data_IF_722646602846
#
_entry.id   IF_722646602846
#
_cell.length_a   1.000
_cell.length_b   1.000
_cell.length_c   1.000
_cell.angle_alpha   90.00
_cell.angle_beta   90.00
_cell.angle_gamma   90.00
#
_symmetry.space_group_name_H-M   'P 1'
#
loop_
_entity.id
_entity.type
_entity.pdbx_description
1 polymer ?
#
# COMPACT_ATOMS: atom_id res chain seq x y z
N UNK A 1 -17.56 17.27 15.76
CA UNK A 1 -16.71 16.83 16.85
C UNK A 1 -15.52 18.08 16.50
N UNK A 2 -15.08 18.25 17.70
CA UNK A 2 -14.29 19.90 17.44
C UNK A 2 -13.09 19.07 16.60
N UNK A 3 -12.05 20.52 16.18
CA UNK A 3 -10.79 20.03 15.85
C UNK A 3 -9.59 19.80 16.88
N UNK A 4 -9.94 20.50 18.07
CA UNK A 4 -8.80 20.16 19.40
C UNK A 4 -8.83 18.75 20.04
N UNK A 5 -10.02 18.08 19.51
CA UNK A 5 -9.88 16.33 19.82
C UNK A 5 -9.45 15.68 18.80
N UNK A 6 -9.32 16.02 17.79
CA UNK A 6 -8.60 15.19 16.34
C UNK A 6 -7.22 15.83 17.11
N UNK A 7 -6.71 17.08 16.82
CA UNK A 7 -5.38 17.34 17.78
C UNK A 7 -4.88 16.50 18.78
N UNK A 8 -5.62 16.41 19.69
CA UNK A 8 -5.15 15.80 21.04
C UNK A 8 -5.04 13.88 20.77
N UNK A 9 -5.80 13.37 19.77
CA UNK A 9 -6.18 11.99 19.37
C UNK A 9 -4.90 12.10 18.37
N UNK A 10 -4.40 12.77 17.32
CA UNK A 10 -3.57 12.58 16.39
C UNK A 10 -2.05 12.99 17.20
N UNK A 11 -1.99 14.25 18.02
CA UNK A 11 -0.72 14.01 19.38
C UNK A 11 -0.65 12.73 20.31
N UNK A 12 -2.05 12.02 20.86
CA UNK A 12 -1.81 10.45 20.89
C UNK A 12 -0.96 9.58 20.65
N UNK A 13 -1.58 9.59 18.90
CA UNK A 13 -1.39 8.53 17.98
C UNK A 13 0.71 8.64 17.57
N UNK A 14 0.41 9.67 17.70
CA UNK A 14 2.19 10.30 17.57
C UNK A 14 2.88 9.84 18.65
N UNK A 15 2.82 9.82 20.06
CA UNK A 15 3.43 9.17 21.28
C UNK A 15 3.28 7.70 21.42
N UNK A 16 2.28 7.15 20.64
CA UNK A 16 2.18 5.93 21.31
C UNK A 16 2.80 4.99 19.62
N UNK A 17 3.38 5.63 18.54
CA UNK A 17 3.74 4.82 17.47
C UNK A 17 5.09 5.26 17.09
N UNK A 18 5.48 6.25 17.67
CA UNK A 18 7.05 6.67 17.70
C UNK A 18 7.95 6.40 19.26
N UNK A 19 8.50 5.01 19.35
CA UNK A 19 8.97 4.84 20.54
C UNK A 19 10.11 5.47 20.64
N UNK A 20 10.56 6.76 20.10
CA UNK A 20 11.95 7.41 20.12
C UNK A 20 11.62 9.01 20.62
N UNK A 21 10.08 8.98 21.01
CA UNK A 21 9.89 10.24 21.17
C UNK A 21 9.76 10.21 23.08
N UNK A 22 10.91 10.85 23.87
CA UNK A 22 10.96 10.09 25.12
C UNK A 22 9.64 11.04 26.12
N UNK A 23 9.47 10.61 27.31
CA UNK A 23 8.10 11.08 27.76
C UNK A 23 8.96 12.04 28.49
N UNK A 24 7.76 13.38 28.86
CA UNK A 24 6.87 14.32 29.44
C UNK A 24 7.58 15.43 28.81
N UNK A 25 7.55 16.79 29.54
CA UNK A 25 7.59 17.85 28.87
C UNK A 25 8.80 17.77 27.37
N UNK A 26 9.80 17.43 27.72
CA UNK A 26 10.46 17.35 26.35
C UNK A 26 9.89 16.77 25.19
N UNK A 27 9.14 15.50 25.14
CA UNK A 27 8.77 15.01 24.19
C UNK A 27 7.51 15.74 23.87
N UNK A 28 6.68 16.28 24.51
CA UNK A 28 5.98 17.11 24.06
C UNK A 28 6.48 17.97 22.74
N UNK A 29 7.38 19.04 23.56
CA UNK A 29 8.14 19.66 22.48
C UNK A 29 8.70 19.30 21.03
N UNK A 30 9.26 17.90 21.43
CA UNK A 30 9.78 17.21 20.46
C UNK A 30 8.37 16.73 19.46
N UNK A 31 7.39 16.40 19.80
CA UNK A 31 6.15 16.29 18.67
C UNK A 31 5.72 17.31 18.17
N UNK A 32 5.25 18.63 18.86
CA UNK A 32 5.00 20.05 18.42
C UNK A 32 5.94 20.59 17.30
N UNK A 33 7.29 20.20 17.68
CA UNK A 33 8.09 21.53 16.33
C UNK A 33 8.54 20.39 16.16
N UNK A 34 8.86 19.33 15.94
CA UNK A 34 9.75 18.03 15.41
C UNK A 34 9.75 17.50 14.85
N UNK A 35 7.88 17.00 14.62
CA UNK A 35 7.54 16.15 14.55
C UNK A 35 7.11 16.12 12.38
N UNK A 36 7.51 16.50 11.05
CA UNK A 36 6.69 16.94 10.71
C UNK A 36 5.38 16.25 10.12
N UNK A 37 4.81 15.04 10.50
CA UNK A 37 3.27 14.61 10.28
C UNK A 37 2.71 15.13 11.19
N UNK A 38 3.19 15.53 12.51
CA UNK A 38 2.23 16.13 13.38
C UNK A 38 1.85 17.29 12.80
N UNK A 39 2.80 18.53 12.28
CA UNK A 39 2.90 19.78 11.71
C UNK A 39 1.37 19.57 10.32
N UNK A 40 2.28 18.83 9.91
CA UNK A 40 1.64 18.43 8.78
C UNK A 40 -0.53 18.28 8.82
N UNK A 41 -0.53 17.27 9.48
CA UNK A 41 -1.90 16.90 10.19
C UNK A 41 -2.82 18.00 10.59
N UNK A 42 -2.05 18.97 11.86
CA UNK A 42 -2.55 19.81 12.57
C UNK A 42 -2.58 21.10 11.79
N UNK A 43 -1.48 21.37 10.71
CA UNK A 43 -2.06 22.63 9.61
C UNK A 43 -3.46 22.05 9.02
N UNK A 44 -3.34 20.79 8.82
CA UNK A 44 -4.70 20.28 7.96
C UNK A 44 -6.08 20.41 8.52
N UNK A 45 -6.08 20.08 9.69
CA UNK A 45 -7.32 20.33 10.46
C UNK A 45 -7.93 21.80 10.14
N UNK A 46 -7.09 22.60 10.49
CA UNK A 46 -7.34 24.09 10.53
C UNK A 46 -7.69 24.81 9.28
N UNK A 47 -7.19 23.98 8.12
CA UNK A 47 -7.15 24.03 6.32
C UNK A 47 -8.22 23.71 5.94
N UNK A 48 -8.58 22.25 6.28
CA UNK A 48 -9.46 21.79 6.07
C UNK A 48 -10.94 22.42 6.20
N UNK A 49 -11.16 22.91 7.46
CA UNK A 49 -11.71 23.71 8.16
C UNK A 49 -11.94 24.95 7.38
N UNK A 50 -11.12 25.87 7.18
CA UNK A 50 -11.59 27.26 6.18
C UNK A 50 -12.12 26.67 4.85
N UNK A 51 -11.50 25.60 4.66
CA UNK A 51 -12.11 24.94 3.06
C UNK A 51 -13.59 24.46 2.97
N UNK A 52 -13.79 23.68 3.86
CA UNK A 52 -15.15 23.11 4.32
C UNK A 52 -16.14 24.04 4.50
N UNK A 53 -16.06 24.88 5.85
CA UNK A 53 -17.03 25.57 6.92
C UNK A 53 -16.79 26.98 5.99
N UNK A 54 -16.08 27.63 5.96
CA UNK A 54 -15.92 28.97 5.44
C UNK A 54 -16.06 29.02 3.85
N UNK A 55 -15.55 27.90 3.33
CA UNK A 55 -15.60 27.89 1.76
C UNK A 55 -14.54 28.94 1.46
N UNK A 56 -13.80 29.54 1.95
CA UNK A 56 -12.38 30.19 1.18
C UNK A 56 -11.72 30.20 -0.29
N UNK A 57 -11.61 30.94 -0.66
CA UNK A 57 -11.22 30.57 -2.18
C UNK A 57 -9.82 30.43 -2.08
N UNK A 58 -8.75 29.39 -2.81
CA UNK A 58 -7.47 30.39 -3.10
C UNK A 58 -6.50 29.59 -1.21
N UNK A 59 -7.50 30.73 -0.36
CA UNK A 59 -5.96 30.85 0.69
C UNK A 59 -6.07 29.53 0.95
N UNK A 60 -6.97 28.12 1.67
CA UNK A 60 -6.87 26.74 2.04
C UNK A 60 -5.60 26.33 0.86
N UNK A 61 -5.39 26.30 0.04
CA UNK A 61 -4.58 25.31 -1.41
C UNK A 61 -3.21 26.08 -0.65
N UNK A 62 -3.11 27.39 -0.77
CA UNK A 62 -1.90 28.45 -0.85
C UNK A 62 -1.32 28.00 1.00
N UNK A 63 -1.94 27.90 1.73
CA UNK A 63 -1.11 27.49 3.16
C UNK A 63 -0.60 26.31 3.03
N UNK A 64 -1.68 25.22 1.93
CA UNK A 64 -1.36 24.04 2.15
C UNK A 64 0.05 23.65 1.27
N UNK A 65 0.20 24.70 0.59
CA UNK A 65 1.51 24.59 -0.37
C UNK A 65 2.61 24.78 0.55
N UNK A 66 2.46 25.78 1.67
CA UNK A 66 3.49 26.20 2.41
C UNK A 66 3.51 25.26 3.50
N UNK A 67 2.93 24.34 4.01
CA UNK A 67 3.14 23.73 4.75
C UNK A 67 3.43 22.25 4.09
N UNK A 68 3.23 21.97 2.67
CA UNK A 68 4.39 21.10 1.86
C UNK A 68 5.77 21.72 2.00
N UNK A 69 6.07 22.84 1.57
CA UNK A 69 7.20 23.26 1.13
C UNK A 69 7.45 22.89 2.55
N UNK A 70 7.80 23.32 3.85
CA UNK A 70 8.42 23.23 5.19
C UNK A 70 8.44 21.41 5.70
N UNK A 71 7.47 20.72 5.32
CA UNK A 71 7.03 20.03 6.18
C UNK A 71 7.14 18.72 5.16
N UNK A 72 7.24 18.69 3.57
CA UNK A 72 7.65 17.82 2.89
C UNK A 72 6.03 16.71 1.92
N UNK A 73 5.16 17.49 3.15
CA UNK A 73 3.94 16.41 3.05
C UNK A 73 2.71 17.02 2.24
N UNK A 74 2.18 16.83 1.35
CA UNK A 74 1.57 17.42 0.81
C UNK A 74 -0.47 16.43 1.15
N UNK A 75 -1.00 17.71 1.78
CA UNK A 75 -2.80 16.97 1.91
C UNK A 75 -3.22 18.05 1.05
N UNK A 76 -3.79 17.59 0.27
CA UNK A 76 -5.13 18.43 0.02
C UNK A 76 -6.34 19.04 0.80
N UNK A 77 -6.25 20.17 0.99
CA UNK A 77 -7.73 21.27 1.62
C UNK A 77 -8.99 20.10 1.85
N UNK A 78 -9.43 19.71 0.87
CA UNK A 78 -10.65 19.04 1.20
C UNK A 78 -10.68 17.55 1.45
N UNK A 79 -9.75 16.95 1.74
CA UNK A 79 -9.37 15.85 1.95
C UNK A 79 -9.49 14.91 3.43
N UNK A 80 -10.77 14.48 3.73
CA UNK A 80 -11.78 14.09 4.79
C UNK A 80 -10.34 12.73 5.96
N UNK A 81 -9.45 13.54 6.86
CA UNK A 81 -8.94 12.23 7.61
C UNK A 81 -9.87 12.22 9.18
N UNK A 82 -9.74 11.17 9.45
CA UNK A 82 -10.41 10.55 10.83
C UNK A 82 -9.67 11.00 12.05
N UNK A 83 -9.79 10.89 13.47
CA UNK A 83 -8.92 11.33 14.37
C UNK A 83 -7.76 9.57 14.72
N UNK A 84 -6.43 10.23 15.41
CA UNK A 84 -5.91 9.58 15.46
C UNK A 84 -4.80 9.07 14.43
N UNK A 85 -5.13 9.81 13.42
CA UNK A 85 -4.13 10.06 12.39
C UNK A 85 -2.35 10.06 12.38
N UNK A 86 -1.51 9.28 11.88
CA UNK A 86 -0.43 9.43 12.21
C UNK A 86 0.72 9.07 11.13
N UNK A 87 1.55 10.54 10.69
CA UNK A 87 2.53 9.86 9.35
C UNK A 87 3.73 10.07 9.93
N UNK A 88 4.67 9.16 9.66
CA UNK A 88 6.04 9.08 10.07
C UNK A 88 6.80 9.18 9.28
N UNK A 89 7.90 10.15 9.19
CA UNK A 89 9.01 10.45 9.05
C UNK A 89 8.27 11.70 7.87
N UNK A 90 7.63 11.17 6.93
CA UNK A 90 6.39 12.02 5.80
C UNK A 90 6.66 12.42 4.27
N UNK A 91 8.09 12.51 4.79
CA UNK A 91 8.54 13.15 3.70
C UNK A 91 8.14 12.50 1.63
N UNK A 92 7.48 13.23 1.17
CA UNK A 92 7.18 12.96 -0.46
C UNK A 92 5.62 12.07 -0.11
N UNK A 93 4.79 12.07 1.24
CA UNK A 93 3.74 11.87 1.29
C UNK A 93 2.67 12.53 0.29
N UNK A 94 1.53 11.75 -0.30
CA UNK A 94 0.82 13.26 -0.90
C UNK A 94 -0.69 12.60 -1.04
N UNK A 95 -1.82 13.53 -0.60
CA UNK A 95 -3.30 13.02 0.01
C UNK A 95 -3.61 14.04 -0.98
N UNK A 96 -4.72 13.22 -2.16
CA UNK A 96 -5.10 13.69 -3.14
C UNK A 96 -6.57 14.59 -2.15
N UNK A 97 -6.99 14.77 -3.32
CA UNK A 97 -8.70 16.05 -2.93
C UNK A 97 -9.58 15.11 -2.31
N UNK A 98 -9.93 13.84 -3.05
CA UNK A 98 -11.41 13.00 -2.46
C UNK A 98 -10.89 11.99 -1.81
N UNK A 99 -10.03 12.01 -1.11
CA UNK A 99 -9.30 11.14 0.05
C UNK A 99 -10.34 11.15 1.19
N UNK A 100 -10.71 9.69 1.91
CA UNK A 100 -11.07 9.44 2.45
C UNK A 100 -10.26 8.83 3.92
N UNK A 101 -9.83 9.33 4.97
CA UNK A 101 -9.00 8.33 6.06
C UNK A 101 -9.72 8.43 6.93
N UNK A 102 -10.26 7.46 7.29
CA UNK A 102 -10.79 6.67 8.43
C UNK A 102 -9.65 7.11 9.84
N UNK A 103 -10.09 6.18 10.97
CA UNK A 103 -9.52 6.15 12.39
C UNK A 103 -8.22 5.53 12.56
N UNK A 104 -7.13 5.82 12.77
CA UNK A 104 -5.62 5.10 14.03
C UNK A 104 -5.36 5.30 12.45
N UNK A 105 -4.86 5.86 11.51
CA UNK A 105 -4.81 5.25 9.94
C UNK A 105 -2.83 5.39 9.96
N UNK A 106 -1.81 4.87 10.08
CA UNK A 106 -0.84 4.95 9.90
C UNK A 106 -0.09 5.21 8.50
N UNK A 107 0.77 6.26 8.01
CA UNK A 107 1.33 6.25 6.88
C UNK A 107 3.06 6.51 7.18
N UNK A 108 3.27 5.89 6.18
CA UNK A 108 4.97 6.30 6.00
C UNK A 108 5.12 7.17 5.03
N UNK A 109 6.55 7.18 4.92
CA UNK A 109 7.21 8.42 4.21
C UNK A 109 6.82 7.94 2.44
N UNK A 110 7.03 8.65 1.25
CA UNK A 110 6.89 8.45 -0.25
C UNK A 110 5.29 7.91 -0.42
N UNK A 111 4.50 7.42 0.82
CA UNK A 111 2.85 7.34 0.35
C UNK A 111 2.47 7.49 -0.40
N UNK A 112 1.61 8.00 -1.35
CA UNK A 112 0.36 8.45 -2.47
C UNK A 112 -1.10 8.00 -2.13
N UNK A 113 -1.91 8.52 -1.61
CA UNK A 113 -2.94 8.38 -1.72
C UNK A 113 -3.62 9.43 -3.12
N UNK A 114 -3.68 8.51 -4.28
CA UNK A 114 -3.64 9.56 -5.14
C UNK A 114 -4.82 8.85 -6.59
N UNK A 115 -4.89 9.39 -7.65
CA UNK A 115 -5.57 9.19 -8.72
C UNK A 115 -4.91 8.47 -9.49
N UNK A 116 -5.43 7.86 -10.40
CA UNK A 116 -4.85 6.95 -11.48
C UNK A 116 -5.00 8.37 -12.63
N UNK A 117 -5.77 9.25 -13.49
CA UNK A 117 -5.81 10.15 -13.97
C UNK A 117 -6.98 9.93 -15.27
N UNK A 118 -7.34 8.48 -15.04
CA UNK A 118 -8.01 7.92 -16.11
C UNK A 118 -9.71 7.57 -15.34
N UNK A 119 -10.12 8.42 -14.29
CA UNK A 119 -11.42 8.53 -13.61
C UNK A 119 -12.12 9.36 -14.29
N UNK A 120 -13.46 9.31 -14.61
CA UNK A 120 -14.55 10.07 -15.22
C UNK A 120 -15.38 10.50 -14.17
N UNK A 121 -15.46 10.07 -12.76
CA UNK A 121 -15.99 10.86 -11.69
C UNK A 121 -15.17 11.72 -10.94
N UNK A 122 -15.75 12.10 -10.24
CA UNK A 122 -15.35 13.24 -9.02
C UNK A 122 -14.65 12.70 -7.98
N UNK A 123 -14.95 11.32 -7.73
CA UNK A 123 -14.35 10.67 -6.29
C UNK A 123 -12.99 9.70 -7.54
N UNK A 124 -11.52 9.95 -6.97
CA UNK A 124 -11.24 9.76 -7.70
C UNK A 124 -10.02 9.32 -6.91
N UNK A 125 -9.97 9.19 -5.90
CA UNK A 125 -9.03 8.89 -4.43
C UNK A 125 -9.55 7.72 -3.48
N UNK A 126 -8.28 7.64 -2.95
CA UNK A 126 -8.95 6.27 -2.06
C UNK A 126 -9.63 6.49 -1.11
N UNK A 127 -10.19 5.57 -0.57
CA UNK A 127 -10.76 5.33 0.56
C UNK A 127 -10.47 4.33 1.60
N UNK A 128 -9.67 4.99 3.00
CA UNK A 128 -9.11 4.00 3.60
C UNK A 128 -10.09 3.87 5.14
N UNK A 129 -10.09 2.54 5.29
CA UNK A 129 -11.06 2.45 6.60
C UNK A 129 -10.18 2.48 8.19
N UNK A 130 -10.69 2.45 8.77
CA UNK A 130 -10.27 2.27 10.21
C UNK A 130 -9.02 1.53 10.51
N UNK A 131 -7.70 2.13 11.25
CA UNK A 131 -6.60 1.16 11.40
C UNK A 131 -5.73 0.30 10.85
N UNK A 132 -6.16 1.03 9.57
CA UNK A 132 -4.60 0.58 7.94
C UNK A 132 -3.58 1.41 8.60
N UNK A 133 -2.59 0.46 8.33
CA UNK A 133 -1.68 0.21 8.15
C UNK A 133 -1.01 0.56 6.88
N UNK A 134 -0.17 1.55 6.19
CA UNK A 134 0.60 1.81 4.87
C UNK A 134 1.91 1.78 5.28
N UNK A 135 2.64 1.15 4.55
CA UNK A 135 4.17 0.86 4.67
C UNK A 135 4.89 2.01 3.26
N UNK A 136 6.16 2.30 3.80
CA UNK A 136 6.78 3.01 3.00
C UNK A 136 6.79 3.21 1.43
N UNK A 137 6.95 4.24 1.09
CA UNK A 137 6.53 4.48 -1.00
C UNK A 137 5.52 3.65 -1.03
N UNK A 138 4.04 2.94 -0.53
CA UNK A 138 2.80 2.37 -0.87
C UNK A 138 2.63 3.41 -1.85
N UNK A 139 1.66 3.50 -3.21
CA UNK A 139 0.82 3.99 -4.09
C UNK A 139 -0.32 3.28 -3.76
N UNK A 140 -1.30 3.80 -3.50
CA UNK A 140 -2.59 3.63 -3.34
C UNK A 140 -3.49 4.73 -4.03
N UNK A 141 -4.14 3.84 -5.76
CA UNK A 141 -4.53 4.53 -6.41
C UNK A 141 -5.79 4.84 -7.14
N UNK A 142 -6.41 5.49 -7.54
CA UNK A 142 -8.07 5.00 -8.25
C UNK A 142 -9.10 5.39 -7.07
N UNK A 143 -10.40 5.41 -7.05
CA UNK A 143 -11.36 5.51 -5.93
C UNK A 143 -11.96 4.26 -5.62
N UNK A 144 -10.17 3.15 -5.10
CA UNK A 144 -10.47 2.46 -4.44
C UNK A 144 -10.83 2.02 -2.76
N UNK A 145 -11.46 0.85 -1.99
CA UNK A 145 -11.35 0.95 -0.58
C UNK A 145 -10.37 -0.13 -0.45
N UNK A 146 -9.93 0.39 0.77
CA UNK A 146 -8.94 -0.39 1.54
C UNK A 146 -9.87 -0.94 3.09
N UNK A 147 -10.03 -2.00 3.45
CA UNK A 147 -10.71 -2.09 4.33
C UNK A 147 -9.88 -2.05 5.55
N UNK A 148 -10.91 -2.10 6.59
CA UNK A 148 -10.04 -1.80 8.10
C UNK A 148 -9.48 -2.82 8.60
N UNK A 149 -8.23 -2.37 9.33
CA UNK A 149 -7.09 -3.19 9.83
C UNK A 149 -6.26 -4.01 8.90
N UNK A 150 -6.50 -3.44 7.37
CA UNK A 150 -5.33 -4.09 6.59
C UNK A 150 -4.32 -3.20 6.72
N UNK A 151 -3.06 -4.17 6.19
CA UNK A 151 -1.62 -3.85 6.55
C UNK A 151 -1.47 -3.88 4.40
N UNK A 152 -0.80 -2.29 4.17
CA UNK A 152 -0.05 -2.34 2.99
C UNK A 152 1.57 -2.32 3.13
N UNK A 153 2.17 -3.46 2.65
CA UNK A 153 3.67 -3.53 2.44
C UNK A 153 4.35 -2.51 2.08
N UNK A 154 5.55 -2.07 2.10
CA UNK A 154 6.37 -0.97 1.67
C UNK A 154 6.68 -1.29 0.02
N UNK A 155 6.30 0.06 -0.60
CA UNK A 155 6.47 -0.09 -1.68
C UNK A 155 5.48 -0.69 -2.90
N UNK A 156 4.51 -0.99 -2.15
CA UNK A 156 3.15 -1.73 -2.79
C UNK A 156 2.64 -1.14 -3.57
N UNK A 157 2.30 -1.42 -5.08
CA UNK A 157 1.39 -0.41 -5.77
C UNK A 157 -0.55 -1.49 -6.01
N UNK A 158 -1.17 -0.29 -5.44
CA UNK A 158 -2.48 -0.89 -4.86
C UNK A 158 -3.29 -0.31 -6.03
N UNK A 159 -4.36 -1.08 -7.01
CA UNK A 159 -5.13 -0.91 -8.01
C UNK A 159 -6.37 -1.39 -8.00
N UNK A 160 -6.64 -2.42 -6.60
CA UNK A 160 -8.14 -2.82 -6.47
C UNK A 160 -8.39 -2.83 -4.77
N UNK A 161 -9.65 -2.87 -5.19
CA UNK A 161 -10.07 -2.70 -3.44
C UNK A 161 -9.27 -4.11 -2.65
N UNK A 162 -9.22 -3.58 -1.50
CA UNK A 162 -8.34 -4.61 -0.12
C UNK A 162 -9.42 -4.77 0.79
N UNK A 163 -10.09 -6.17 0.80
CA UNK A 163 -10.51 -6.21 2.02
C UNK A 163 -10.27 -6.22 3.48
N UNK A 164 -10.99 -6.20 4.45
CA UNK A 164 -10.64 -5.61 5.63
C UNK A 164 -10.18 -6.94 6.32
N UNK A 165 -8.89 -6.67 7.17
CA UNK A 165 -7.97 -7.45 7.79
C UNK A 165 -7.31 -8.09 6.69
N UNK A 166 -7.06 -7.39 6.05
CA UNK A 166 -6.26 -8.09 4.87
C UNK A 166 -4.42 -7.68 4.83
N UNK A 167 -3.75 -8.09 4.50
CA UNK A 167 -2.01 -7.65 4.13
C UNK A 167 -1.86 -8.12 2.59
N UNK A 168 -1.13 -7.23 1.65
CA UNK A 168 -1.24 -6.54 0.69
C UNK A 168 0.04 -6.45 0.52
N UNK A 169 1.08 -6.98 -0.66
CA UNK A 169 2.21 -6.64 -0.88
C UNK A 169 2.72 -6.55 -2.64
N UNK A 170 3.36 -5.66 -2.84
CA UNK A 170 4.33 -6.07 -4.17
C UNK A 170 4.08 -4.41 -5.27
N UNK A 171 4.59 -4.95 -6.29
CA UNK A 171 4.53 -4.15 -7.29
C UNK A 171 2.78 -3.48 -7.81
N UNK A 172 2.57 -5.22 -7.82
CA UNK A 172 1.01 -5.30 -8.47
C UNK A 172 0.86 -5.83 -7.22
N UNK A 173 -0.13 -5.26 -5.93
CA UNK A 173 -0.19 -5.85 -4.92
C UNK A 173 -0.78 -7.16 -5.00
N UNK A 174 -1.16 -8.30 -3.58
CA UNK A 174 -1.54 -8.84 -4.43
C UNK A 174 -1.99 -9.33 -2.58
N UNK A 175 -3.16 -9.79 -2.23
CA UNK A 175 -3.43 -10.27 -0.82
C UNK A 175 -2.99 -11.74 -0.57
N UNK A 176 -1.81 -11.93 0.46
CA UNK A 176 -1.05 -12.26 0.83
C UNK A 176 -1.35 -13.10 2.38
N UNK A 177 -2.41 -12.71 3.05
CA UNK A 177 -3.04 -12.81 4.20
C UNK A 177 -4.81 -11.82 4.25
N UNK A 178 -5.58 -12.86 4.91
CA UNK A 178 -6.72 -12.78 5.24
C UNK A 178 -7.04 -12.88 6.76
N UNK A 179 -7.33 -12.44 7.72
CA UNK A 179 -7.71 -11.93 8.78
C UNK A 179 -6.42 -13.31 9.61
N UNK A 180 -5.14 -12.23 9.31
CA UNK A 180 -4.12 -13.52 9.96
C UNK A 180 -3.13 -14.55 9.14
N UNK A 181 -4.33 -15.72 8.62
CA UNK A 181 -3.93 -16.32 7.68
C UNK A 181 -3.71 -16.20 6.39
N UNK A 182 -2.61 -16.64 6.27
CA UNK A 182 -1.91 -16.61 4.91
C UNK A 182 -2.90 -17.12 3.43
N UNK A 183 -3.06 -16.48 2.31
CA UNK A 183 -4.03 -16.96 1.37
C UNK A 183 -2.85 -17.66 0.94
N UNK A 184 -3.43 -18.88 0.17
CA UNK A 184 -2.39 -19.88 -0.67
C UNK A 184 -2.66 -19.23 -1.93
N UNK A 185 -1.21 -19.10 -2.24
CA UNK A 185 -1.20 -18.52 -3.52
C UNK A 185 -1.19 -19.14 -5.08
N UNK A 186 -2.78 -19.11 -5.32
CA UNK A 186 -2.70 -19.67 -6.59
C UNK A 186 -1.68 -18.09 -7.73
N UNK A 187 -0.56 -17.86 -7.43
CA UNK A 187 0.19 -16.50 -7.86
C UNK A 187 0.63 -15.89 -7.61
N UNK A 188 1.61 -16.68 -6.22
CA UNK A 188 2.81 -16.01 -5.53
C UNK A 188 4.18 -16.36 -6.59
N UNK A 189 5.06 -15.75 -6.86
CA UNK A 189 5.65 -16.25 -7.66
C UNK A 189 6.21 -17.14 -6.77
N UNK A 190 6.41 -18.83 -7.38
CA UNK A 190 7.25 -20.06 -7.57
C UNK A 190 8.80 -19.79 -7.06
N UNK A 191 9.11 -20.28 -5.92
CA UNK A 191 10.20 -20.84 -5.42
C UNK A 191 11.20 -21.05 -7.09
N UNK A 192 12.12 -20.72 -7.07
CA UNK A 192 12.98 -21.19 -8.34
C UNK A 192 13.09 -22.37 -8.65
N UNK A 193 13.19 -23.48 -7.58
CA UNK A 193 12.69 -25.00 -7.08
C UNK A 193 11.01 -25.11 -7.80
N UNK A 194 10.47 -24.43 -7.12
CA UNK A 194 8.96 -24.89 -7.07
C UNK A 194 8.63 -24.91 -8.67
N UNK A 195 9.07 -23.59 -9.09
CA UNK A 195 9.38 -23.26 -10.72
C UNK A 195 9.53 -24.49 -12.08
N UNK A 196 10.86 -24.62 -11.58
CA UNK A 196 11.83 -25.69 -12.15
C UNK A 196 10.70 -27.22 -12.12
N UNK A 197 10.62 -27.40 -10.82
CA UNK A 197 9.79 -28.36 -10.74
C UNK A 197 8.13 -28.33 -11.39
N UNK A 198 7.45 -27.74 -11.42
CA UNK A 198 6.02 -27.05 -12.38
C UNK A 198 6.52 -27.76 -13.62
N UNK A 199 7.65 -26.93 -14.14
CA UNK A 199 8.24 -26.59 -15.66
C UNK A 199 8.77 -28.22 -15.84
N UNK A 200 9.00 -29.24 -15.56
CA UNK A 200 9.37 -30.06 -15.31
C UNK A 200 8.21 -31.74 -15.74
N UNK A 201 7.30 -30.61 -14.37
CA UNK A 201 6.08 -31.90 -14.65
C UNK A 201 4.84 -31.33 -16.54
N UNK A 202 5.39 -30.07 -16.38
CA UNK A 202 4.31 -29.86 -17.62
C UNK A 202 5.12 -29.93 -19.44
N UNK A 203 6.55 -30.19 -19.47
CA UNK A 203 6.98 -30.89 -20.38
C UNK A 203 6.86 -32.31 -20.30
N UNK A 204 6.96 -33.12 -19.02
CA UNK A 204 6.00 -34.64 -19.40
C UNK A 204 5.05 -34.57 -19.60
N UNK A 205 3.78 -33.78 -18.84
CA UNK A 205 2.33 -34.07 -19.52
C UNK A 205 2.47 -33.55 -21.10
N UNK A 206 2.92 -32.56 -21.71
CA UNK A 206 2.99 -32.74 -22.47
C UNK A 206 3.84 -33.91 -23.68
N UNK A 207 5.00 -34.69 -23.12
CA UNK A 207 5.34 -35.31 -24.08
C UNK A 207 4.37 -36.62 -24.22
N UNK A 208 3.50 -36.66 -23.26
CA UNK A 208 2.71 -37.93 -23.20
C UNK A 208 1.36 -37.64 -24.02
N UNK A 209 0.83 -36.02 -23.68
CA UNK A 209 0.24 -35.91 -24.72
C UNK A 209 0.18 -35.86 -26.66
N UNK A 210 1.86 -35.53 -26.47
CA UNK A 210 2.17 -35.78 -28.08
C UNK A 210 2.24 -36.83 -28.26
N UNK A 211 2.62 -37.91 -27.63
CA UNK A 211 2.28 -39.05 -27.58
C UNK A 211 1.34 -39.83 -28.28
N UNK A 212 0.14 -39.84 -27.23
CA UNK A 212 -1.33 -39.97 -27.61
C UNK A 212 -2.01 -39.38 -28.98
N UNK A 213 -1.19 -38.21 -29.16
CA UNK A 213 -1.39 -37.72 -30.42
C UNK A 213 -1.06 -38.43 -31.91
N UNK A 214 0.37 -39.15 -31.57
CA UNK A 214 0.84 -39.35 -32.82
C UNK A 214 0.71 -40.38 -32.99
N UNK A 215 -0.12 -41.54 -31.58
CA UNK A 215 -0.42 -42.92 -31.61
C UNK A 215 -1.96 -42.87 -32.53
N UNK A 216 -2.90 -41.97 -32.21
CA UNK A 216 -4.39 -41.83 -33.00
C UNK A 216 -4.38 -41.14 -34.33
N UNK A 217 -3.24 -40.66 -34.53
CA UNK A 217 -2.66 -40.46 -36.22
C UNK A 217 -2.43 -41.69 -37.04
N UNK A 218 -1.74 -42.43 -36.27
CA UNK A 218 -1.48 -44.17 -36.95
C UNK A 218 0.10 -43.73 -37.27
N UNK A 219 0.90 -42.51 -37.04
CA UNK A 219 2.31 -42.38 -36.96
C UNK A 219 3.19 -42.77 -36.08
N UNK A 220 4.08 -43.41 -36.59
CA UNK A 220 5.35 -44.78 -35.99
C UNK A 220 5.84 -43.34 -34.70
N UNK A 221 5.49 -44.35 -33.26
CA UNK A 221 5.93 -43.17 -32.18
C UNK A 221 7.93 -43.86 -32.68
N UNK A 222 8.38 -43.21 -32.63
CA UNK A 222 10.32 -43.35 -32.40
C UNK A 222 10.25 -43.19 -30.93
N UNK A 223 11.00 -44.27 -30.38
CA UNK A 223 11.15 -44.23 -28.77
C UNK A 223 12.54 -43.19 -29.23
N UNK A 224 12.48 -42.03 -28.42
CA UNK A 224 13.22 -40.63 -27.86
C UNK A 224 13.72 -40.84 -27.15
N UNK A 225 15.16 -41.48 -26.01
CA UNK A 225 15.72 -41.04 -25.21
C UNK A 225 15.26 -40.13 -24.04
N UNK A 226 15.22 -40.59 -22.92
CA UNK A 226 14.84 -40.16 -21.64
C UNK A 226 15.83 -39.13 -21.35
N UNK A 227 14.83 -38.02 -21.08
CA UNK A 227 15.51 -36.67 -20.85
C UNK A 227 16.22 -36.85 -19.65
N UNK A 228 16.55 -37.58 -18.88
CA UNK A 228 16.78 -37.20 -17.58
C UNK A 228 17.97 -37.17 -17.60
N UNK A 229 19.09 -37.34 -18.59
CA UNK A 229 21.05 -37.58 -18.49
C UNK A 229 21.32 -36.05 -19.15
N UNK A 230 20.29 -35.35 -19.34
CA UNK A 230 21.23 -34.23 -19.84
C UNK A 230 21.22 -32.98 -18.88
N UNK A 231 20.56 -33.15 -17.77
CA UNK A 231 19.88 -32.11 -16.80
C UNK A 231 21.26 -32.06 -15.41
N UNK A 232 22.08 -33.27 -15.32
CA UNK A 232 22.81 -33.10 -14.14
C UNK A 232 24.22 -32.18 -14.40
N UNK A 233 24.64 -32.24 -15.81
CA UNK A 233 26.14 -31.91 -15.91
C UNK A 233 26.48 -30.29 -15.71
N UNK A 234 24.72 -29.58 -15.76
CA UNK A 234 25.29 -28.07 -15.62
C UNK A 234 25.41 -27.62 -13.89
N UNK A 235 25.03 -28.20 -12.96
CA UNK A 235 24.55 -27.67 -11.34
C UNK A 235 25.99 -27.68 -10.26
N UNK A 236 27.06 -28.87 -11.52
CA UNK A 236 28.59 -29.29 -10.42
C UNK A 236 29.92 -28.14 -10.52
N UNK A 237 29.71 -26.80 -11.11
CA UNK A 237 30.48 -25.86 -11.17
C UNK A 237 30.12 -24.79 -10.93
N UNK A 238 29.77 -23.96 -10.06
CA UNK A 238 29.68 -22.77 -9.80
C UNK A 238 30.06 -22.64 -8.59
#
# INVERSE_FOLDING_TARGET
MGIWRNIQSDYTAARRNDPAIPAGFRGFLEVVFCTPGFLAITAHRGIHYLHTRWRVPVLPRFISLIVRWWTGIEIHPAAQIGEGFFIDHGAGVVIGETTIVGKNVTLYQGVTLGGTGNEKSHKRHPTLGDNVFVGSGAKILGPIVVGSNSRIGANSVVLKNVPENATVTGMRARIVKVGGRPVSSAGAALSPEELLARIIRLEEELYYLQREFKQCRGDEVEEGTEISDELEIEVSHK
#
